data_IF_982003113069
#
_entry.id   IF_982003113069
#
_cell.length_a   1.000
_cell.length_b   1.000
_cell.length_c   1.000
_cell.angle_alpha   90.00
_cell.angle_beta   90.00
_cell.angle_gamma   90.00
#
_symmetry.space_group_name_H-M   'P 1'
#
loop_
_entity.id
_entity.type
_entity.pdbx_description
1 polymer ?
#
# COMPACT_ATOMS: atom_id res chain seq x y z
N UNK A 1 26.70 3.79 -0.63
CA UNK A 1 26.30 2.44 -0.13
C UNK A 1 24.82 2.42 -0.81
N UNK A 2 23.83 1.74 -0.34
CA UNK A 2 22.57 1.58 -0.55
C UNK A 2 21.66 1.60 0.47
N UNK A 3 20.54 2.34 0.92
CA UNK A 3 19.50 1.61 1.25
C UNK A 3 18.75 0.27 0.69
N UNK A 4 18.37 -0.55 1.86
CA UNK A 4 17.43 -1.62 1.13
C UNK A 4 16.37 -2.02 1.82
N UNK A 5 15.02 -1.69 1.75
CA UNK A 5 13.94 -1.42 1.89
C UNK A 5 13.13 -2.75 1.83
N UNK A 6 12.34 -3.41 2.17
CA UNK A 6 11.43 -4.90 2.60
C UNK A 6 9.87 -4.46 1.96
N UNK A 7 10.12 -3.57 1.78
CA UNK A 7 8.49 -3.30 1.46
C UNK A 7 8.75 -3.56 -0.01
N UNK A 8 6.83 -3.67 -0.55
CA UNK A 8 6.02 -3.89 -2.16
C UNK A 8 6.78 -3.73 -2.67
N UNK A 9 7.00 -1.61 -2.81
CA UNK A 9 7.11 -0.75 -3.85
C UNK A 9 8.64 -1.08 -4.17
N UNK A 10 9.50 -1.64 -2.87
CA UNK A 10 10.66 -1.07 -3.46
C UNK A 10 11.20 -2.75 -3.98
N UNK A 11 10.44 -3.91 -3.64
CA UNK A 11 10.80 -5.15 -4.45
C UNK A 11 10.41 -4.91 -5.64
N UNK A 12 9.22 -4.56 -6.13
CA UNK A 12 8.60 -4.24 -7.12
C UNK A 12 9.23 -3.38 -8.49
N UNK A 13 9.18 -2.33 -7.91
CA UNK A 13 9.79 -0.75 -8.74
C UNK A 13 11.29 -0.47 -8.60
N UNK A 14 11.69 -0.89 -7.07
CA UNK A 14 13.28 0.46 -6.73
C UNK A 14 14.37 -0.55 -6.83
N UNK A 15 14.21 -1.44 -6.42
CA UNK A 15 15.20 -2.55 -5.64
C UNK A 15 15.76 -1.78 -4.55
N UNK A 16 16.98 -1.10 -4.80
CA UNK A 16 17.37 -0.32 -3.51
C UNK A 16 17.92 0.57 -4.06
N UNK A 17 18.60 1.78 -3.05
CA UNK A 17 18.43 2.99 -3.04
C UNK A 17 19.13 3.50 -2.75
N UNK A 18 20.10 4.15 -4.04
CA UNK A 18 21.70 4.20 -4.07
C UNK A 18 21.99 5.47 -3.12
N UNK A 19 22.84 5.59 -2.33
CA UNK A 19 23.18 6.77 -1.54
C UNK A 19 24.26 7.35 -1.91
N UNK A 20 24.90 8.71 -2.87
CA UNK A 20 26.26 9.01 -3.03
C UNK A 20 26.23 10.43 -1.94
N UNK A 21 27.61 10.18 -1.90
CA UNK A 21 28.19 11.22 -0.72
C UNK A 21 28.60 12.97 -1.46
N UNK A 22 28.27 12.25 -2.73
CA UNK A 22 28.91 13.91 -3.75
C UNK A 22 27.84 14.47 -4.25
N UNK A 23 27.53 15.96 -4.49
CA UNK A 23 26.70 16.40 -5.14
C UNK A 23 27.17 16.68 -7.28
N UNK A 24 27.74 15.41 -7.84
CA UNK A 24 28.25 16.11 -8.94
C UNK A 24 27.66 15.05 -10.14
N UNK A 25 27.56 16.10 -11.61
CA UNK A 25 26.61 15.22 -12.29
C UNK A 25 27.14 13.86 -12.73
N UNK A 26 28.47 13.64 -13.09
CA UNK A 26 28.59 12.16 -13.15
C UNK A 26 28.30 11.10 -12.39
N UNK A 27 28.87 11.41 -10.88
CA UNK A 27 28.36 10.30 -9.91
C UNK A 27 26.54 10.12 -9.94
N UNK A 28 25.59 11.59 -10.03
CA UNK A 28 24.15 11.40 -9.74
C UNK A 28 23.82 10.05 -11.36
N UNK A 29 24.78 10.66 -12.34
CA UNK A 29 24.49 10.08 -13.99
C UNK A 29 24.03 8.52 -13.54
N UNK A 30 25.35 8.19 -12.95
CA UNK A 30 26.21 6.45 -13.11
C UNK A 30 25.35 5.84 -11.92
N UNK A 31 24.84 6.95 -10.92
CA UNK A 31 23.52 5.81 -10.10
C UNK A 31 22.18 5.89 -11.30
N UNK A 32 21.64 6.76 -11.54
CA UNK A 32 20.61 6.91 -12.52
C UNK A 32 20.35 5.79 -13.59
N UNK A 33 21.67 5.69 -14.37
CA UNK A 33 21.97 4.59 -15.27
C UNK A 33 21.19 3.05 -14.91
N UNK A 34 21.51 3.19 -13.40
CA UNK A 34 21.13 1.62 -12.97
C UNK A 34 19.96 1.84 -12.11
N UNK A 35 19.51 2.59 -11.44
CA UNK A 35 18.01 2.73 -10.62
C UNK A 35 17.21 4.17 -10.94
N UNK A 36 16.70 4.26 -10.59
CA UNK A 36 15.02 5.24 -10.87
C UNK A 36 15.26 6.76 -9.68
N UNK A 37 16.25 6.12 -8.80
CA UNK A 37 16.11 7.30 -7.67
C UNK A 37 18.03 7.39 -7.52
N UNK A 38 18.42 8.11 -6.79
CA UNK A 38 19.13 8.58 -5.72
C UNK A 38 19.64 9.60 -4.61
N UNK A 39 19.68 9.34 -3.46
CA UNK A 39 19.64 9.90 -2.24
C UNK A 39 21.18 10.95 -2.09
N UNK A 40 21.07 11.79 -1.93
CA UNK A 40 22.10 13.12 -2.05
C UNK A 40 22.65 13.57 -0.39
N UNK A 41 22.80 12.98 0.51
CA UNK A 41 22.74 13.11 1.98
C UNK A 41 22.74 15.23 1.71
N UNK A 42 22.08 15.63 3.09
CA UNK A 42 22.07 17.34 2.95
C UNK A 42 21.44 17.82 1.58
N UNK A 43 20.80 17.09 0.46
CA UNK A 43 20.57 17.87 -0.91
C UNK A 43 19.35 17.35 -1.29
N UNK A 44 18.57 15.64 -0.81
CA UNK A 44 17.05 15.26 -1.08
C UNK A 44 17.48 14.40 -2.32
N UNK A 45 16.59 13.50 -2.61
CA UNK A 45 16.49 12.53 -3.56
C UNK A 45 16.43 13.57 -4.71
N UNK A 46 17.07 12.72 -6.11
CA UNK A 46 16.96 13.11 -7.25
C UNK A 46 16.21 11.61 -7.44
N UNK A 47 15.15 11.85 -9.05
CA UNK A 47 14.63 10.59 -9.75
C UNK A 47 14.31 11.04 -11.11
N UNK A 48 13.74 10.17 -11.94
CA UNK A 48 13.64 10.19 -13.29
C UNK A 48 12.60 9.52 -13.98
N UNK A 49 12.02 10.01 -14.96
CA UNK A 49 10.77 9.20 -15.64
C UNK A 49 11.52 9.37 -17.24
N UNK A 50 11.04 8.30 -17.95
CA UNK A 50 11.44 7.77 -19.24
C UNK A 50 10.77 7.90 -20.20
N UNK A 51 9.56 8.19 -19.54
CA UNK A 51 8.05 8.62 -20.30
C UNK A 51 7.35 10.11 -20.32
N UNK A 52 7.41 10.15 -19.04
CA UNK A 52 6.83 11.62 -18.62
C UNK A 52 7.60 12.01 -17.18
N UNK A 53 7.28 13.38 -16.93
CA UNK A 53 7.29 13.85 -15.70
C UNK A 53 6.72 13.52 -14.36
N UNK A 54 5.29 13.01 -14.41
CA UNK A 54 4.79 11.95 -13.46
C UNK A 54 5.45 11.01 -13.14
N UNK A 55 6.10 9.78 -13.49
CA UNK A 55 6.71 9.44 -13.72
C UNK A 55 8.06 9.45 -12.84
N UNK A 56 8.83 10.34 -13.10
CA UNK A 56 9.49 10.91 -11.85
C UNK A 56 9.32 10.89 -10.46
N UNK A 57 8.01 11.60 -10.28
CA UNK A 57 7.54 12.17 -9.05
C UNK A 57 6.57 10.65 -8.31
N UNK A 58 6.53 9.64 -9.31
CA UNK A 58 6.31 7.87 -8.23
C UNK A 58 7.44 7.67 -8.35
N UNK A 59 8.12 7.61 -8.39
CA UNK A 59 9.93 7.24 -8.21
C UNK A 59 9.74 8.08 -6.56
N UNK A 60 9.92 9.20 -6.81
CA UNK A 60 10.41 10.39 -5.51
C UNK A 60 9.91 9.72 -4.76
N UNK A 61 8.19 10.12 -4.84
CA UNK A 61 7.08 9.52 -3.71
C UNK A 61 7.25 8.05 -3.37
N UNK A 62 7.82 7.30 -3.83
CA UNK A 62 7.87 5.66 -3.53
C UNK A 62 9.32 5.84 -2.74
N UNK A 63 10.14 6.44 -2.99
CA UNK A 63 11.65 6.40 -2.71
C UNK A 63 11.18 6.96 -0.65
N UNK A 64 10.41 8.02 -1.01
CA UNK A 64 9.81 8.67 0.65
C UNK A 64 9.23 7.48 1.27
N UNK A 65 8.24 7.25 0.95
CA UNK A 65 7.64 5.94 1.48
C UNK A 65 8.20 4.89 1.92
N UNK A 66 9.01 4.24 1.02
CA UNK A 66 10.58 3.15 0.80
C UNK A 66 11.26 3.45 2.45
N UNK A 67 11.71 4.87 2.21
CA UNK A 67 12.59 4.94 3.11
C UNK A 67 11.58 5.34 4.47
N UNK A 68 10.84 5.67 4.75
CA UNK A 68 10.09 6.44 6.29
C UNK A 68 9.78 4.82 6.80
N UNK A 69 9.28 4.05 5.82
CA UNK A 69 8.71 2.88 6.40
C UNK A 69 10.03 1.97 6.57
N UNK A 70 11.66 1.33 6.24
CA UNK A 70 12.51 0.98 6.50
C UNK A 70 12.99 2.11 7.67
N UNK A 71 12.88 3.06 7.87
CA UNK A 71 13.44 3.28 8.92
C UNK A 71 12.70 3.11 10.45
N UNK A 72 11.40 3.68 10.16
CA UNK A 72 10.60 3.12 11.50
C UNK A 72 10.57 1.59 11.83
N UNK A 73 10.76 0.80 10.58
CA UNK A 73 10.35 -0.66 10.74
C UNK A 73 11.84 -1.38 11.52
N UNK A 74 13.04 -0.65 10.84
CA UNK A 74 14.46 -0.97 11.69
C UNK A 74 14.58 -0.21 12.94
N UNK A 75 13.83 0.74 13.33
CA UNK A 75 13.97 1.35 14.50
C UNK A 75 13.03 0.28 15.75
N UNK A 76 11.70 -0.27 15.09
CA UNK A 76 11.30 -1.20 16.04
C UNK A 76 11.58 -2.31 16.25
N UNK A 77 12.76 -2.66 15.50
CA UNK A 77 13.13 -4.36 15.36
C UNK A 77 14.60 -3.82 16.14
N UNK A 78 14.94 -3.04 16.50
CA UNK A 78 16.60 -2.74 17.08
C UNK A 78 15.77 -2.63 18.53
N UNK A 79 14.51 -1.65 18.69
CA UNK A 79 14.21 -1.18 20.08
C UNK A 79 13.92 -2.51 20.73
N UNK A 80 13.06 -3.30 20.06
CA UNK A 80 12.38 -4.48 21.10
C UNK A 80 13.58 -5.71 21.36
N UNK A 81 14.80 -5.51 20.08
CA UNK A 81 15.76 -6.09 20.70
C UNK A 81 17.05 -5.36 21.27
N UNK A 82 16.89 -4.56 22.25
CA UNK A 82 17.71 -3.67 23.12
C UNK A 82 19.02 -3.06 22.64
N UNK A 83 18.83 -2.72 21.03
CA UNK A 83 19.98 -2.44 20.31
C UNK A 83 19.76 -0.93 19.61
N UNK A 84 18.58 0.01 20.08
CA UNK A 84 18.00 1.24 19.51
C UNK A 84 19.23 1.99 19.78
N UNK A 85 19.60 2.68 18.16
CA UNK A 85 21.39 3.28 18.41
C UNK A 85 20.77 4.77 19.22
N UNK A 86 21.65 5.51 19.53
CA UNK A 86 21.65 7.20 19.79
C UNK A 86 21.14 7.89 18.49
N UNK A 87 21.90 7.27 17.53
CA UNK A 87 21.57 8.03 16.58
C UNK A 87 19.95 8.02 16.14
N UNK A 88 19.81 6.57 16.21
CA UNK A 88 17.95 6.50 15.81
C UNK A 88 17.26 7.01 16.85
N UNK A 89 17.68 7.03 18.49
CA UNK A 89 16.74 7.86 19.12
C UNK A 89 16.50 8.81 18.89
N UNK A 90 17.46 10.14 18.31
CA UNK A 90 17.49 11.44 18.18
C UNK A 90 16.66 11.37 16.90
N UNK A 91 16.84 10.81 15.84
CA UNK A 91 15.94 10.71 14.82
C UNK A 91 14.62 10.65 15.09
N UNK A 92 14.11 10.00 15.98
CA UNK A 92 12.98 9.36 16.45
C UNK A 92 12.38 10.53 16.75
N UNK A 93 13.48 11.23 18.00
CA UNK A 93 12.59 12.25 18.59
C UNK A 93 12.40 13.46 17.55
N UNK A 94 13.04 13.53 16.55
CA UNK A 94 12.96 14.98 15.67
C UNK A 94 11.75 14.59 14.56
N UNK A 95 11.68 12.88 14.15
CA UNK A 95 10.38 12.75 13.36
C UNK A 95 9.18 12.50 13.62
N UNK A 96 9.31 11.96 15.05
CA UNK A 96 7.83 12.09 15.43
C UNK A 96 6.77 12.85 15.91
N UNK A 97 7.59 14.06 16.24
CA UNK A 97 6.92 15.24 15.80
C UNK A 97 6.20 15.93 14.32
N UNK A 98 6.86 15.01 13.09
CA UNK A 98 6.21 15.70 12.18
C UNK A 98 5.74 14.49 11.66
N UNK A 99 5.21 13.77 11.96
CA UNK A 99 4.13 12.76 11.38
C UNK A 99 2.80 13.60 11.18
N UNK A 100 2.16 13.49 10.08
CA UNK A 100 1.06 14.19 9.71
C UNK A 100 -0.05 13.97 11.16
N UNK A 101 -0.69 14.68 11.54
CA UNK A 101 -1.88 14.26 13.10
C UNK A 101 -2.98 13.26 11.95
N UNK A 102 -3.02 12.53 12.76
CA UNK A 102 -4.26 11.30 11.85
C UNK A 102 -5.38 11.38 12.50
N UNK A 103 -6.39 11.67 11.56
CA UNK A 103 -8.11 12.20 10.75
C UNK A 103 -8.67 11.38 12.15
N UNK A 104 -9.56 12.18 13.30
CA UNK A 104 -10.45 11.06 14.13
C UNK A 104 -11.56 10.47 13.62
N UNK A 105 -12.17 11.30 12.47
CA UNK A 105 -13.46 10.70 12.13
C UNK A 105 -13.56 10.23 10.28
N UNK A 106 -13.50 9.51 10.28
CA UNK A 106 -13.60 9.06 8.52
C UNK A 106 -14.61 10.26 7.58
N UNK A 107 -14.56 10.67 6.94
CA UNK A 107 -15.21 11.92 6.10
C UNK A 107 -16.80 11.09 5.32
N UNK A 108 -17.49 11.37 5.42
CA UNK A 108 -19.46 11.12 4.74
C UNK A 108 -18.82 10.91 3.16
N UNK A 109 -18.83 9.73 2.83
CA UNK A 109 -18.89 9.23 1.08
C UNK A 109 -20.21 9.00 0.61
N UNK A 110 -20.54 8.94 -0.46
CA UNK A 110 -21.65 8.82 -1.16
C UNK A 110 -21.99 7.20 -0.26
N UNK A 111 -23.60 7.84 -0.19
CA UNK A 111 -24.25 6.44 0.29
C UNK A 111 -25.19 5.85 -0.90
N UNK A 112 -24.85 3.89 -0.47
CA UNK A 112 -25.61 3.41 -1.84
C UNK A 112 -27.53 3.59 -1.26
N UNK A 113 -28.31 3.11 -2.28
CA UNK A 113 -28.43 2.81 -3.50
C UNK A 113 -27.71 3.63 -4.71
N UNK A 114 -26.48 2.73 -5.56
CA UNK A 114 -26.04 3.72 -6.95
C UNK A 114 -27.01 2.82 -7.38
N UNK A 115 -27.76 3.43 -8.05
CA UNK A 115 -29.19 2.73 -9.13
C UNK A 115 -28.51 3.05 -10.27
N UNK A 116 -27.52 3.76 -10.84
CA UNK A 116 -27.06 3.96 -12.46
C UNK A 116 -25.54 4.09 -12.34
N UNK A 117 -25.04 3.51 -13.60
CA UNK A 117 -23.60 3.34 -13.81
C UNK A 117 -22.63 4.79 -13.44
N UNK A 118 -23.31 5.92 -13.81
CA UNK A 118 -22.94 7.56 -13.25
C UNK A 118 -22.55 7.41 -12.07
N UNK A 119 -23.30 7.12 -11.21
CA UNK A 119 -23.24 7.26 -9.56
C UNK A 119 -22.53 6.32 -8.99
N UNK A 120 -22.20 4.94 -9.59
CA UNK A 120 -21.06 4.18 -9.26
C UNK A 120 -19.20 3.96 -9.91
N UNK A 121 -19.53 5.30 -11.06
CA UNK A 121 -18.07 6.14 -11.08
C UNK A 121 -18.08 7.06 -10.33
N UNK A 122 -18.93 7.87 -9.52
CA UNK A 122 -18.92 8.85 -9.02
C UNK A 122 -18.34 8.66 -7.60
N UNK A 123 -18.24 7.46 -7.42
CA UNK A 123 -18.23 6.63 -6.13
C UNK A 123 -17.36 5.99 -5.66
N UNK A 124 -16.84 5.88 -6.97
CA UNK A 124 -15.12 5.27 -7.28
C UNK A 124 -13.95 6.30 -7.10
N UNK A 125 -14.46 7.41 -7.73
CA UNK A 125 -13.77 8.99 -8.25
C UNK A 125 -13.66 9.67 -6.53
N UNK A 126 -14.94 9.36 -6.04
CA UNK A 126 -14.71 9.93 -4.53
C UNK A 126 -13.90 9.60 -3.62
N UNK A 127 -14.43 7.69 -3.70
CA UNK A 127 -13.63 6.92 -2.47
C UNK A 127 -12.01 7.13 -2.92
N UNK A 128 -11.83 6.85 -4.12
CA UNK A 128 -10.32 7.38 -4.40
C UNK A 128 -9.78 8.66 -3.58
N UNK A 129 -9.73 9.86 -4.26
CA UNK A 129 -9.81 10.96 -3.91
C UNK A 129 -9.60 11.17 -2.60
N UNK A 130 -10.35 10.92 -2.19
CA UNK A 130 -11.05 10.82 -0.41
C UNK A 130 -9.48 9.95 0.32
N UNK A 131 -8.78 9.24 -0.12
CA UNK A 131 -7.99 7.96 0.44
C UNK A 131 -6.76 8.26 0.08
N UNK A 132 -6.69 9.21 -0.75
CA UNK A 132 -5.14 10.14 -1.07
C UNK A 132 -5.07 11.59 0.09
N UNK A 133 -6.44 11.70 0.05
CA UNK A 133 -6.45 13.38 1.00
C UNK A 133 -6.18 12.83 2.50
N UNK A 134 -6.68 11.78 2.91
CA UNK A 134 -6.40 10.96 4.01
C UNK A 134 -5.00 10.37 4.61
N UNK A 135 -4.44 10.58 3.83
CA UNK A 135 -3.31 10.04 3.38
C UNK A 135 -2.72 8.34 3.72
N UNK A 136 -3.72 8.02 3.70
CA UNK A 136 -3.82 6.25 3.44
C UNK A 136 -2.88 5.68 2.54
N UNK A 137 -3.05 6.32 1.60
CA UNK A 137 -2.28 5.77 0.09
C UNK A 137 -1.39 7.31 -0.26
N UNK A 138 -0.01 7.24 -1.02
CA UNK A 138 0.14 7.63 -1.96
C UNK A 138 -0.36 7.80 -3.40
N UNK A 139 -0.56 8.83 -4.24
CA UNK A 139 -1.67 8.74 -5.40
C UNK A 139 -1.56 7.80 -6.16
N UNK A 140 -0.51 7.30 -6.78
CA UNK A 140 0.07 6.20 -7.20
C UNK A 140 0.02 4.89 -6.89
N UNK A 141 -0.89 4.65 -5.66
CA UNK A 141 -0.54 3.89 -4.75
C UNK A 141 -1.94 3.21 -4.02
N UNK A 142 -2.29 1.95 -4.33
CA UNK A 142 -3.41 1.44 -3.96
C UNK A 142 -4.31 0.93 -5.38
N UNK A 143 -5.57 1.13 -4.98
CA UNK A 143 -6.83 0.55 -6.21
C UNK A 143 -8.22 0.59 -5.11
N UNK A 144 -8.86 0.97 -6.32
CA UNK A 144 -10.60 1.27 -5.86
C UNK A 144 -10.80 0.23 -6.57
N UNK A 145 -12.29 -0.19 -6.21
CA UNK A 145 -13.52 -0.90 -7.10
C UNK A 145 -14.52 -1.19 -6.14
N UNK A 146 -15.62 -1.21 -7.09
CA UNK A 146 -17.25 -1.32 -6.70
C UNK A 146 -18.28 -2.39 -7.97
N UNK A 147 -18.89 -3.01 -7.29
CA UNK A 147 -19.57 -4.48 -7.96
C UNK A 147 -20.71 -3.33 -7.94
N UNK A 148 -21.31 -3.45 -9.54
CA UNK A 148 -22.55 -3.16 -9.57
C UNK A 148 -23.51 -4.01 -10.91
N UNK A 149 -24.33 -4.98 -10.32
CA UNK A 149 -24.74 -6.30 -10.89
C UNK A 149 -23.52 -6.97 -11.22
N UNK A 150 -23.00 -7.50 -12.30
CA UNK A 150 -21.97 -8.48 -12.88
C UNK A 150 -20.83 -7.95 -13.39
N UNK A 151 -20.95 -6.51 -12.77
CA UNK A 151 -19.54 -5.65 -13.57
C UNK A 151 -19.12 -5.28 -11.81
N UNK A 152 -17.74 -5.30 -11.94
CA UNK A 152 -16.84 -4.70 -11.50
C UNK A 152 -16.17 -3.51 -12.27
N UNK A 153 -16.76 -2.61 -11.22
CA UNK A 153 -15.92 -1.05 -11.35
C UNK A 153 -14.54 -1.06 -10.60
N UNK A 154 -13.39 -0.87 -11.46
CA UNK A 154 -11.89 -0.87 -10.78
C UNK A 154 -11.13 -0.19 -11.71
N UNK A 155 -10.32 0.69 -10.45
CA UNK A 155 -8.79 1.54 -11.20
C UNK A 155 -7.93 0.88 -12.35
N UNK A 156 -7.67 2.09 -13.22
CA UNK A 156 -6.78 1.20 -14.04
C UNK A 156 -5.41 1.17 -13.41
N UNK A 157 -4.74 0.15 -13.92
CA UNK A 157 -3.26 0.26 -13.65
C UNK A 157 -2.27 1.48 -13.84
N UNK A 158 -2.00 2.13 -12.85
CA UNK A 158 -0.95 2.97 -12.80
C UNK A 158 -1.77 4.84 -12.70
N UNK A 159 -3.02 4.71 -12.75
CA UNK A 159 -4.10 5.79 -12.27
C UNK A 159 -3.60 6.32 -11.28
N UNK A 160 -3.57 7.71 -11.02
CA UNK A 160 -3.78 8.20 -10.12
C UNK A 160 -4.80 8.33 -9.27
N UNK A 161 -5.02 8.04 -7.81
CA UNK A 161 -6.08 7.44 -7.08
C UNK A 161 -6.98 8.71 -6.65
N UNK A 162 -6.92 10.24 -7.37
CA UNK A 162 -7.02 11.46 -6.26
C UNK A 162 -7.90 11.79 -8.41
N UNK A 163 -7.71 11.44 -9.60
CA UNK A 163 -7.96 11.66 -10.78
C UNK A 163 -8.24 10.55 -11.23
N UNK A 164 -9.01 9.75 -10.82
CA UNK A 164 -9.91 8.67 -11.47
C UNK A 164 -10.70 9.04 -12.59
N UNK A 165 -10.95 10.52 -13.15
CA UNK A 165 -11.84 10.36 -14.29
C UNK A 165 -11.62 10.02 -15.46
N UNK A 166 -12.56 8.63 -16.18
CA UNK A 166 -12.01 8.60 -17.13
C UNK A 166 -10.68 7.09 -17.17
N UNK A 167 -10.18 6.87 -16.17
CA UNK A 167 -9.17 5.96 -15.54
C UNK A 167 -9.95 4.45 -14.74
N UNK A 168 -11.32 4.49 -15.07
CA UNK A 168 -12.13 3.08 -14.46
C UNK A 168 -12.40 2.36 -15.49
N UNK A 169 -12.06 0.91 -15.04
CA UNK A 169 -12.40 0.07 -15.93
C UNK A 169 -13.59 -1.04 -15.67
N UNK A 170 -14.88 -0.69 -16.47
CA UNK A 170 -15.93 -1.59 -16.05
C UNK A 170 -15.81 -3.30 -16.47
N UNK A 171 -15.46 -4.66 -15.17
CA UNK A 171 -14.72 -5.60 -15.82
C UNK A 171 -16.07 -6.65 -15.64
N UNK A 172 -16.88 -7.01 -16.61
CA UNK A 172 -17.63 -8.20 -16.25
C UNK A 172 -17.33 -9.24 -15.33
N UNK A 173 -17.89 -10.25 -14.14
CA UNK A 173 -17.37 -11.05 -13.22
C UNK A 173 -16.96 -11.94 -13.62
N UNK A 174 -17.92 -12.32 -15.33
CA UNK A 174 -18.03 -13.91 -15.78
C UNK A 174 -16.54 -14.32 -17.17
N UNK A 175 -15.30 -13.19 -16.61
CA UNK A 175 -14.68 -13.81 -17.42
C UNK A 175 -14.39 -13.83 -18.93
N UNK A 176 -15.75 -12.98 -19.74
CA UNK A 176 -16.70 -12.75 -20.78
C UNK A 176 -15.83 -11.86 -21.67
N UNK A 177 -14.91 -11.23 -20.92
CA UNK A 177 -14.16 -9.99 -22.24
C UNK A 177 -12.80 -9.44 -21.36
N UNK A 178 -12.05 -8.83 -22.42
CA UNK A 178 -11.06 -8.37 -22.24
C UNK A 178 -10.38 -6.80 -21.42
N UNK A 179 -11.82 -6.57 -20.63
CA UNK A 179 -11.53 -5.55 -20.59
C UNK A 179 -10.66 -4.91 -18.67
N UNK A 180 -10.29 -6.33 -18.41
CA UNK A 180 -9.39 -6.19 -17.65
C UNK A 180 -7.81 -6.28 -17.83
N UNK A 181 -7.67 -5.99 -19.30
CA UNK A 181 -6.51 -5.63 -19.71
C UNK A 181 -5.50 -4.33 -19.15
N UNK A 182 -6.16 -3.16 -19.26
CA UNK A 182 -6.26 -1.57 -18.52
C UNK A 182 -6.47 -1.94 -17.24
N UNK A 183 -6.80 -2.85 -16.62
CA UNK A 183 -7.35 -2.63 -14.80
C UNK A 183 -6.17 -2.56 -14.12
N UNK A 184 -6.41 -2.46 -12.80
CA UNK A 184 -5.53 -2.56 -11.79
C UNK A 184 -4.97 -4.33 -12.20
N UNK A 185 -3.61 -3.97 -11.44
CA UNK A 185 -2.47 -5.40 -11.32
C UNK A 185 -3.29 -6.26 -10.85
N UNK A 186 -3.93 -6.06 -9.54
CA UNK A 186 -4.76 -6.64 -8.27
C UNK A 186 -6.50 -7.02 -8.81
N UNK A 187 -6.58 -6.88 -9.86
CA UNK A 187 -8.13 -6.87 -10.73
C UNK A 187 -8.71 -8.44 -10.00
N UNK A 188 -7.76 -9.44 -10.34
CA UNK A 188 -8.14 -10.35 -10.26
C UNK A 188 -8.46 -11.16 -8.62
N UNK A 189 -7.60 -10.18 -7.74
CA UNK A 189 -7.93 -10.51 -6.44
C UNK A 189 -9.18 -9.88 -5.83
N UNK A 190 -9.20 -8.60 -6.29
CA UNK A 190 -10.62 -7.78 -5.97
C UNK A 190 -11.87 -8.66 -6.72
N UNK A 191 -11.99 -9.00 -7.66
CA UNK A 191 -12.69 -10.09 -8.63
C UNK A 191 -12.86 -10.93 -7.62
N UNK A 192 -12.52 -11.98 -6.69
CA UNK A 192 -12.17 -12.72 -5.73
C UNK A 192 -12.71 -12.28 -4.34
N UNK A 193 -12.35 -11.66 -4.06
CA UNK A 193 -12.86 -10.91 -3.19
C UNK A 193 -14.14 -10.96 -3.16
N UNK A 194 -14.94 -10.34 -4.04
CA UNK A 194 -16.24 -9.81 -4.51
C UNK A 194 -17.28 -11.15 -4.67
N UNK A 195 -16.46 -12.26 -5.28
CA UNK A 195 -17.18 -13.40 -5.69
C UNK A 195 -17.25 -14.27 -4.11
N UNK A 196 -16.20 -14.42 -3.01
CA UNK A 196 -16.19 -14.96 -2.17
C UNK A 196 -16.96 -14.57 -0.73
N UNK A 197 -17.08 -13.40 -1.03
CA UNK A 197 -17.44 -12.51 0.01
C UNK A 197 -18.55 -11.88 0.10
N UNK A 198 -19.26 -11.53 -0.85
CA UNK A 198 -20.49 -10.17 -1.85
C UNK A 198 -20.23 -8.94 -1.03
N UNK A 199 -19.20 -8.70 -0.79
CA UNK A 199 -19.09 -6.83 -0.67
C UNK A 199 -18.66 -6.62 -1.63
N UNK A 200 -19.45 -5.25 -2.12
CA UNK A 200 -19.68 -4.75 -3.36
C UNK A 200 -18.08 -3.55 -3.39
N UNK A 201 -18.16 -2.71 -2.21
CA UNK A 201 -16.84 -1.99 -2.05
C UNK A 201 -15.55 -2.67 -1.50
N UNK A 202 -14.83 -2.22 -2.68
CA UNK A 202 -13.43 -3.19 -2.09
C UNK A 202 -12.50 -1.57 -2.11
N UNK A 203 -11.72 -0.85 -0.92
CA UNK A 203 -10.16 -0.01 -1.01
C UNK A 203 -9.27 -0.57 -0.68
N UNK A 204 -8.21 -0.83 -1.46
CA UNK A 204 -7.08 -0.55 -0.93
C UNK A 204 -5.92 0.47 -0.89
N UNK A 205 -5.37 0.03 0.28
CA UNK A 205 -4.44 1.70 0.36
C UNK A 205 -2.95 1.13 0.86
N UNK A 206 -1.81 1.91 0.80
CA UNK A 206 -0.82 1.56 1.44
C UNK A 206 -0.35 2.65 2.72
N UNK A 207 -1.23 2.32 3.74
CA UNK A 207 -1.06 2.71 5.24
C UNK A 207 -0.16 2.61 5.71
N UNK A 208 1.23 3.69 6.34
CA UNK A 208 2.48 3.24 6.64
C UNK A 208 2.68 2.25 7.66
N UNK A 209 1.79 2.50 8.89
CA UNK A 209 1.88 2.14 9.79
C UNK A 209 1.70 0.56 10.03
N UNK A 210 0.75 0.27 9.29
CA UNK A 210 -0.08 -0.61 9.07
C UNK A 210 1.25 -1.43 8.07
N UNK A 211 1.44 -1.26 6.88
CA UNK A 211 2.87 -1.61 6.00
C UNK A 211 3.71 -2.22 7.46
N UNK A 212 4.47 -0.71 8.14
CA UNK A 212 5.28 -1.67 9.46
C UNK A 212 4.81 -2.53 10.08
N UNK A 213 3.81 -2.26 10.69
CA UNK A 213 3.63 -3.95 11.75
C UNK A 213 3.13 -5.51 11.26
N UNK A 214 3.20 -4.87 9.79
CA UNK A 214 2.87 -6.60 8.97
C UNK A 214 4.38 -7.03 8.85
N UNK A 215 5.67 -6.65 8.32
CA UNK A 215 6.91 -6.77 8.56
C UNK A 215 7.47 -7.02 9.64
N UNK A 216 6.87 -6.72 11.37
CA UNK A 216 6.99 -7.14 12.81
C UNK A 216 6.78 -8.58 13.30
N UNK A 217 7.49 -9.48 13.03
CA UNK A 217 7.39 -10.49 13.30
C UNK A 217 8.39 -11.03 14.63
N UNK A 218 7.84 -11.66 15.68
CA UNK A 218 8.01 -12.28 17.11
C UNK A 218 9.09 -13.78 16.86
N UNK A 219 8.52 -14.01 16.16
CA UNK A 219 9.40 -15.54 15.60
C UNK A 219 10.64 -15.69 15.73
N UNK A 220 11.67 -16.17 16.39
CA UNK A 220 12.90 -15.92 16.25
C UNK A 220 13.36 -17.35 15.48
N UNK A 221 14.29 -16.95 14.62
CA UNK A 221 15.00 -18.38 14.14
C UNK A 221 13.73 -18.95 13.08
N UNK A 222 12.74 -18.23 12.29
CA UNK A 222 12.56 -18.36 11.24
C UNK A 222 13.12 -19.30 10.05
N UNK A 223 12.97 -20.37 9.76
CA UNK A 223 13.31 -21.03 8.15
C UNK A 223 13.30 -20.29 7.27
N UNK A 224 12.07 -19.73 7.25
CA UNK A 224 11.07 -18.59 6.22
C UNK A 224 11.26 -17.16 6.25
N UNK A 225 12.78 -16.84 6.96
CA UNK A 225 13.02 -15.48 7.32
C UNK A 225 13.21 -14.87 6.08
N UNK A 226 12.80 -13.99 5.84
CA UNK A 226 13.17 -12.68 4.81
C UNK A 226 12.13 -13.37 3.43
N UNK A 227 11.14 -14.93 3.39
CA UNK A 227 10.57 -14.72 2.48
C UNK A 227 9.20 -14.61 3.39
N UNK A 228 8.95 -14.20 3.72
CA UNK A 228 7.47 -13.94 4.74
C UNK A 228 5.82 -13.10 3.53
N UNK A 229 7.02 -12.15 2.01
CA UNK A 229 6.58 -11.81 1.51
C UNK A 229 5.64 -12.83 0.21
N UNK A 230 5.98 -13.74 0.27
CA UNK A 230 6.17 -14.99 -0.64
C UNK A 230 5.13 -16.36 0.11
N UNK A 231 5.65 -16.21 1.19
CA UNK A 231 5.04 -17.60 1.64
C UNK A 231 5.32 -17.36 3.57
N UNK A 232 4.71 -17.64 4.31
CA UNK A 232 4.61 -17.58 6.07
C UNK A 232 4.01 -18.95 6.55
N UNK A 233 4.85 -19.25 7.26
CA UNK A 233 3.96 -20.36 8.25
C UNK A 233 3.31 -19.91 9.26
N UNK A 234 3.09 -19.22 9.81
CA UNK A 234 2.99 -18.07 10.89
C UNK A 234 1.08 -17.95 10.71
N UNK A 235 0.38 -17.91 10.90
CA UNK A 235 -0.81 -17.11 11.00
C UNK A 235 -0.69 -15.93 12.20
N UNK A 236 -0.57 -14.77 11.40
CA UNK A 236 -0.20 -13.82 11.85
C UNK A 236 -1.28 -12.51 11.69
N UNK A 237 -1.79 -11.72 13.04
CA UNK A 237 -2.43 -10.85 13.22
C UNK A 237 -1.93 -9.60 13.40
N UNK A 238 -2.17 -8.16 12.80
CA UNK A 238 -2.77 -6.90 14.15
C UNK A 238 -4.35 -6.64 14.92
N UNK A 239 -4.44 -7.19 15.74
CA UNK A 239 -5.39 -7.12 16.46
C UNK A 239 -6.38 -8.44 16.05
N UNK A 240 -7.39 -8.32 15.32
CA UNK A 240 -8.36 -8.67 14.65
C UNK A 240 -7.79 -9.12 13.10
N UNK A 241 -7.28 -8.16 12.65
CA UNK A 241 -6.87 -8.07 11.26
C UNK A 241 -5.44 -9.04 10.56
N UNK A 242 -5.88 -9.93 9.63
CA UNK A 242 -5.24 -10.92 9.17
C UNK A 242 -3.46 -10.70 8.57
N UNK A 243 -2.28 -11.23 8.78
CA UNK A 243 -1.28 -10.66 7.96
C UNK A 243 -0.78 -11.79 7.11
N UNK A 244 -1.12 -11.92 5.72
CA UNK A 244 -1.31 -12.78 4.60
C UNK A 244 0.26 -12.23 3.78
N UNK A 245 1.03 -13.36 3.14
CA UNK A 245 1.36 -13.11 2.20
C UNK A 245 1.19 -13.13 0.92
N UNK A 246 1.68 -12.19 -0.10
CA UNK A 246 1.05 -11.90 -1.27
C UNK A 246 2.42 -11.04 -2.28
N UNK A 247 2.22 -11.74 -3.39
CA UNK A 247 2.90 -10.64 -4.44
C UNK A 247 2.15 -10.16 -5.45
N UNK A 248 2.20 -9.01 -5.72
CA UNK A 248 1.14 -8.47 -6.94
C UNK A 248 1.18 -8.96 -8.23
N UNK A 249 0.43 -9.14 -8.72
CA UNK A 249 -0.08 -10.04 -9.71
C UNK A 249 -0.63 -11.21 -9.51
N UNK A 250 -0.54 -12.25 -10.50
CA UNK A 250 -1.54 -14.37 -10.34
C UNK A 250 -0.63 -14.88 -10.54
N UNK A 251 0.45 -14.51 -10.16
CA UNK A 251 1.42 -15.83 -9.99
C UNK A 251 1.10 -16.68 -8.91
N UNK A 252 2.12 -17.76 -8.58
CA UNK A 252 1.60 -19.08 -7.60
C UNK A 252 1.89 -18.30 -6.27
N UNK A 253 2.43 -17.05 -6.16
CA UNK A 253 3.07 -16.64 -4.43
C UNK A 253 1.92 -15.04 -4.66
N UNK A 254 1.08 -15.08 -5.68
CA UNK A 254 -0.10 -13.93 -6.01
C UNK A 254 -0.74 -13.52 -4.85
N UNK A 255 -0.83 -12.44 -4.41
CA UNK A 255 -1.95 -12.03 -3.17
C UNK A 255 -3.53 -12.81 -3.73
N UNK A 256 -3.77 -12.78 -4.87
CA UNK A 256 -5.15 -13.37 -5.35
C UNK A 256 -5.24 -14.67 -4.70
N UNK A 257 -4.25 -15.96 -4.09
CA UNK A 257 -4.32 -16.93 -4.18
C UNK A 257 -4.26 -16.58 -2.39
N UNK A 258 -4.28 -15.86 -1.50
CA UNK A 258 -4.23 -15.35 -0.31
C UNK A 258 -4.77 -15.05 0.12
N UNK A 259 -5.13 -13.41 0.26
CA UNK A 259 -6.06 -12.73 0.08
C UNK A 259 -7.86 -12.47 0.41
N UNK A 260 -8.38 -13.30 -0.76
CA UNK A 260 -9.22 -13.22 -1.19
C UNK A 260 -9.87 -14.97 0.01
N UNK A 261 -9.16 -15.39 0.50
CA UNK A 261 -9.93 -16.35 1.28
C UNK A 261 -9.47 -16.10 2.35
N UNK A 262 -8.46 -14.68 2.79
CA UNK A 262 -8.75 -14.09 4.32
C UNK A 262 -9.55 -13.23 4.73
N UNK A 263 -10.23 -12.26 3.49
CA UNK A 263 -11.00 -11.64 3.64
C UNK A 263 -12.83 -12.31 4.30
N UNK A 264 -12.78 -13.53 4.18
CA UNK A 264 -13.84 -14.05 4.17
C UNK A 264 -14.45 -13.75 6.04
N UNK A 265 -15.67 -13.08 5.94
CA UNK A 265 -16.35 -12.57 7.29
C UNK A 265 -15.58 -11.57 8.43
N UNK A 266 -14.17 -11.17 7.27
CA UNK A 266 -13.38 -10.12 7.94
C UNK A 266 -13.62 -8.39 7.81
N UNK A 267 -13.25 -7.30 8.12
CA UNK A 267 -13.74 -6.23 8.08
C UNK A 267 -11.94 -5.70 6.66
N UNK A 268 -10.92 -6.44 7.04
CA UNK A 268 -10.25 -6.12 5.97
C UNK A 268 -9.16 -7.15 6.26
N UNK A 269 -7.97 -7.14 5.55
CA UNK A 269 -6.41 -7.70 5.50
C UNK A 269 -5.23 -7.25 5.10
N UNK A 270 -4.44 -7.12 6.14
CA UNK A 270 -2.61 -6.87 5.75
C UNK A 270 -2.22 -7.77 4.44
N UNK A 271 -1.43 -7.13 3.56
CA UNK A 271 -0.45 -7.75 2.68
C UNK A 271 0.58 -7.92 3.14
N UNK A 272 1.17 -8.74 3.37
CA UNK A 272 2.82 -7.93 4.01
C UNK A 272 3.58 -7.34 3.35
N UNK A 273 4.28 -6.26 4.32
CA UNK A 273 4.94 -5.16 3.42
C UNK A 273 4.65 -4.16 2.28
N UNK A 274 3.02 -4.84 1.78
CA UNK A 274 2.42 -4.05 0.72
C UNK A 274 1.71 -3.14 0.86
N UNK A 275 0.08 -3.43 2.34
CA UNK A 275 -0.69 -2.60 2.10
C UNK A 275 -1.71 -3.34 3.13
N UNK A 276 -3.17 -2.28 2.99
CA UNK A 276 -4.58 -2.87 3.33
C UNK A 276 -5.40 -2.75 2.19
N UNK A 277 -6.31 -3.59 2.86
CA UNK A 277 -7.87 -4.17 2.00
C UNK A 277 -8.71 -4.18 2.83
N UNK A 278 -9.68 -3.20 2.43
CA UNK A 278 -11.13 -3.17 3.03
C UNK A 278 -12.42 -3.06 2.63
N UNK A 279 -12.95 -3.89 2.80
CA UNK A 279 -14.33 -4.39 2.44
C UNK A 279 -15.63 -3.69 3.09
N UNK A 280 -16.64 -3.64 2.13
CA UNK A 280 -18.16 -3.17 2.52
C UNK A 280 -19.13 -3.87 1.41
N UNK A 281 -20.31 -4.24 2.23
CA UNK A 281 -21.51 -4.67 1.44
C UNK A 281 -22.24 -3.19 0.49
N UNK A 282 -22.34 -2.03 0.91
CA UNK A 282 -23.46 -1.02 0.28
C UNK A 282 -22.59 -0.01 -0.44
N UNK A 283 -21.83 0.67 0.58
CA UNK A 283 -20.60 1.65 -0.09
C UNK A 283 -19.40 1.94 0.07
N UNK A 284 -18.37 2.40 0.24
CA UNK A 284 -17.41 3.07 0.45
C UNK A 284 -17.54 3.93 1.90
N UNK A 285 -18.68 3.81 2.78
CA UNK A 285 -18.09 4.57 4.11
C UNK A 285 -17.64 3.66 4.92
N UNK A 286 -18.08 2.43 4.84
CA UNK A 286 -17.50 1.14 6.13
C UNK A 286 -16.19 1.16 5.81
N UNK A 287 -15.77 0.77 4.71
CA UNK A 287 -14.55 0.52 4.02
C UNK A 287 -13.76 1.12 4.66
N UNK A 288 -13.99 2.71 4.14
CA UNK A 288 -13.24 3.56 4.56
C UNK A 288 -12.96 3.60 5.75
N UNK A 289 -13.63 3.76 6.62
CA UNK A 289 -13.92 4.07 8.63
C UNK A 289 -13.35 2.85 8.50
N UNK A 290 -12.80 1.53 8.28
CA UNK A 290 -12.52 0.00 8.32
C UNK A 290 -10.84 0.68 8.13
N UNK A 291 -10.16 0.80 7.08
CA UNK A 291 -8.92 1.38 6.60
C UNK A 291 -8.26 2.50 7.45
N UNK A 292 -9.12 3.64 7.71
CA UNK A 292 -8.68 4.54 8.93
C UNK A 292 -8.89 4.13 10.51
N UNK A 293 -9.13 3.32 11.05
CA UNK A 293 -9.55 2.72 11.73
C UNK A 293 -8.04 1.41 12.71
N UNK A 294 -8.08 0.86 11.10
CA UNK A 294 -7.07 -0.33 10.77
C UNK A 294 -5.20 0.27 11.62
N UNK A 295 -5.31 1.24 10.19
CA UNK A 295 -3.97 2.12 10.54
C UNK A 295 -4.07 2.90 11.82
N UNK A 296 -5.05 3.84 12.19
CA UNK A 296 -4.94 4.26 13.86
C UNK A 296 -4.46 3.17 14.96
N UNK A 297 -4.77 1.80 14.90
CA UNK A 297 -4.71 0.65 15.67
C UNK A 297 -3.40 0.18 15.69
N UNK A 298 -2.67 0.19 14.12
CA UNK A 298 -1.10 0.12 13.77
C UNK A 298 -0.47 1.15 14.17
N UNK A 299 -0.63 2.28 14.14
CA UNK A 299 0.10 3.81 14.54
C UNK A 299 -0.04 3.51 16.38
N UNK A 300 -0.98 3.17 17.11
CA UNK A 300 -0.78 3.30 18.32
C UNK A 300 -0.07 2.42 18.89
N UNK A 301 -0.47 0.65 18.39
CA UNK A 301 0.44 -0.11 18.64
C UNK A 301 1.89 -0.12 18.39
N UNK A 302 2.17 0.79 17.25
CA UNK A 302 3.70 0.86 16.53
C UNK A 302 4.37 1.95 18.20
N UNK A 303 3.77 2.67 18.50
CA UNK A 303 4.32 3.49 19.51
C UNK A 303 4.29 2.96 20.91
N UNK A 304 3.30 1.69 20.96
CA UNK A 304 3.32 0.95 22.28
C UNK A 304 4.48 0.22 22.52
N UNK A 305 4.57 -0.28 21.20
CA UNK A 305 5.96 -1.25 21.13
C UNK A 305 7.45 -0.39 21.16
N UNK A 306 7.14 0.69 20.59
CA UNK A 306 8.75 1.24 20.31
C UNK A 306 9.46 1.32 21.57
#
# INVERSE_FOLDING_TARGET
GAIQPSDCETRTMLHDLPVISVFEAGAIVDALKRRKSVIIPDRGIVTWGTVSPEQAFIFFSSVCFACFVKFFTDSLTDSQAGRLSTEQKALLEKAVPLLDAFPDTPPPLMAAPFTEEDAVYRAVIEAGRVTVEYHLVDSFFGNVSYRHGDTLYISQTGSSLDELEGCIDPCPLDESSCAGITASSEFTAHRQIVLNTGMNAILHGHPKFSVILSMDCEKKGCPLEGQCHIRCAEARFVEDIPIVPGEVGTGPHGLCNTLPPAMHGRRGVIVYGHGLFTVAKDDFNTAFANLLDIERRCREIYFERL
#
